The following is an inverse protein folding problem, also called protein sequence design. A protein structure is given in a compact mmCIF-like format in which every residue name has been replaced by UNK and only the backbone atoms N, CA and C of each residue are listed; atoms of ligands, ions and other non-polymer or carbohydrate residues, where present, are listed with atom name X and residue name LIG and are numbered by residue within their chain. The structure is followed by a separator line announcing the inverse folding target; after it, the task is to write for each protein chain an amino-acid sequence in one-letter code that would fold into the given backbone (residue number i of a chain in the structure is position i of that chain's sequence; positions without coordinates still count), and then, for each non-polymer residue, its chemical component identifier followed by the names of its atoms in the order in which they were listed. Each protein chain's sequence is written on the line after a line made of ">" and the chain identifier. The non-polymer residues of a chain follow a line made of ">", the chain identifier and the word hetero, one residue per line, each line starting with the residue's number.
data_IF_222588611248
#
_entry.id   IF_222588611248
#
_cell.length_a   1.000
_cell.length_b   1.000
_cell.length_c   1.000
_cell.angle_alpha   90.00
_cell.angle_beta   90.00
_cell.angle_gamma   90.00
#
_symmetry.space_group_name_H-M   'P 1'
#
loop_
_entity.id
_entity.type
_entity.pdbx_description
1 polymer ?
#
# COMPACT_ATOMS: atom_id res chain seq x y z
N UNK A 1 21.23 -13.18 -45.19
CA UNK A 1 21.08 -11.91 -44.28
C UNK A 1 21.03 -12.12 -42.86
N UNK A 2 22.00 -12.12 -42.02
CA UNK A 2 21.86 -12.34 -40.45
C UNK A 2 21.28 -11.27 -40.11
N UNK A 3 20.04 -11.13 -39.60
CA UNK A 3 19.33 -10.08 -38.44
C UNK A 3 20.44 -9.97 -37.18
N UNK A 4 21.46 -8.62 -37.46
CA UNK A 4 22.61 -8.40 -36.28
C UNK A 4 21.62 -8.52 -35.05
N UNK A 5 22.39 -9.40 -33.93
CA UNK A 5 22.30 -8.84 -32.80
C UNK A 5 22.32 -7.79 -31.93
N UNK A 6 21.09 -6.86 -31.65
CA UNK A 6 21.11 -5.90 -31.42
C UNK A 6 22.41 -5.36 -29.75
N UNK A 7 23.05 -4.74 -29.68
CA UNK A 7 24.25 -4.33 -29.06
C UNK A 7 23.60 -4.98 -27.57
N UNK A 8 24.54 -5.81 -26.78
CA UNK A 8 24.31 -6.66 -25.65
C UNK A 8 25.13 -5.50 -24.84
N UNK A 9 23.92 -4.64 -24.44
CA UNK A 9 24.57 -3.57 -22.99
C UNK A 9 24.75 -4.50 -22.47
N UNK A 10 26.03 -4.59 -21.60
CA UNK A 10 26.62 -4.68 -20.36
C UNK A 10 26.44 -3.82 -19.13
N UNK A 11 25.54 -4.27 -18.26
CA UNK A 11 25.67 -3.48 -17.20
C UNK A 11 26.61 -3.49 -15.98
N UNK A 12 26.83 -2.46 -15.15
CA UNK A 12 27.86 -2.31 -13.91
C UNK A 12 27.06 -2.53 -12.77
N UNK A 13 28.10 -2.90 -11.75
CA UNK A 13 27.24 -2.40 -10.58
C UNK A 13 27.11 -1.06 -10.19
N UNK A 14 25.97 -0.81 -9.39
CA UNK A 14 25.29 0.36 -9.31
C UNK A 14 24.47 0.54 -10.67
N UNK A 15 23.88 0.20 -11.31
CA UNK A 15 23.32 0.28 -12.30
C UNK A 15 21.81 -0.30 -12.00
N UNK A 16 20.79 0.75 -12.23
CA UNK A 16 19.09 0.15 -12.12
C UNK A 16 19.09 -0.42 -13.31
N UNK A 17 18.29 -1.71 -13.07
CA UNK A 17 17.76 -2.54 -14.29
C UNK A 17 16.78 -2.89 -14.82
N UNK A 18 15.73 -3.43 -15.84
CA UNK A 18 14.41 -3.96 -15.05
C UNK A 18 14.99 -5.23 -15.86
N UNK A 19 14.57 -6.21 -14.51
CA UNK A 19 14.97 -7.67 -15.62
C UNK A 19 13.44 -8.36 -15.62
N UNK A 20 13.05 -8.99 -16.56
CA UNK A 20 12.10 -10.01 -16.65
C UNK A 20 12.59 -11.28 -17.12
N UNK A 21 11.12 -12.19 -16.44
CA UNK A 21 11.86 -13.54 -16.72
C UNK A 21 11.57 -14.38 -15.65
N UNK A 22 11.36 -13.41 -14.38
CA UNK A 22 11.23 -13.99 -13.03
C UNK A 22 10.01 -14.14 -12.51
N UNK A 23 9.28 -15.08 -12.01
CA UNK A 23 7.80 -14.71 -12.01
C UNK A 23 7.45 -15.04 -10.47
N UNK A 24 8.58 -15.21 -9.46
CA UNK A 24 7.75 -15.44 -8.04
C UNK A 24 8.62 -14.26 -7.40
N UNK A 25 9.15 -13.18 -8.23
CA UNK A 25 10.02 -12.27 -6.98
C UNK A 25 9.09 -11.02 -6.39
N UNK A 26 9.43 -10.55 -5.34
CA UNK A 26 8.76 -9.29 -4.52
C UNK A 26 9.64 -8.10 -4.41
N UNK A 27 9.29 -7.71 -3.93
CA UNK A 27 9.79 -5.72 -3.32
C UNK A 27 10.70 -6.32 -2.25
N UNK A 28 12.00 -6.03 -1.84
CA UNK A 28 12.75 -6.41 -1.00
C UNK A 28 13.86 -7.72 -1.61
N UNK A 29 13.46 -8.29 -2.12
CA UNK A 29 14.32 -9.64 -2.87
C UNK A 29 15.37 -9.31 -3.38
N UNK A 30 16.36 -9.95 -3.20
CA UNK A 30 17.95 -10.22 -3.80
C UNK A 30 17.96 -11.47 -4.83
N UNK A 31 18.02 -10.86 -6.12
CA UNK A 31 18.54 -11.81 -7.22
C UNK A 31 19.81 -11.65 -6.75
N UNK A 32 20.58 -13.10 -6.90
CA UNK A 32 21.94 -13.55 -6.88
C UNK A 32 22.26 -14.07 -8.11
N UNK A 33 23.59 -14.39 -8.49
CA UNK A 33 23.97 -15.40 -9.06
C UNK A 33 24.18 -16.97 -8.76
N UNK A 34 23.28 -18.09 -9.31
CA UNK A 34 23.67 -19.41 -8.85
C UNK A 34 24.97 -19.47 -8.33
N UNK A 35 25.05 -19.99 -7.11
CA UNK A 35 26.83 -20.47 -6.29
C UNK A 35 27.15 -19.25 -5.34
N UNK A 36 26.57 -17.81 -5.77
CA UNK A 36 27.05 -17.07 -4.82
C UNK A 36 25.53 -16.04 -4.40
N UNK A 37 25.12 -16.70 -3.55
CA UNK A 37 24.12 -16.67 -2.83
C UNK A 37 23.80 -15.35 -1.79
N UNK A 38 24.14 -14.10 -1.85
CA UNK A 38 24.74 -13.59 -0.73
C UNK A 38 22.93 -12.26 -0.73
N UNK A 39 22.53 -12.56 0.62
CA UNK A 39 21.13 -11.84 0.38
C UNK A 39 21.53 -10.79 1.07
N UNK A 40 20.73 -9.62 0.54
CA UNK A 40 21.01 -7.82 1.26
C UNK A 40 19.75 -8.21 2.48
N UNK A 41 20.36 -7.08 3.06
CA UNK A 41 18.92 -7.23 4.26
C UNK A 41 17.87 -6.84 4.03
N UNK A 42 16.57 -7.02 4.20
CA UNK A 42 15.34 -6.73 3.73
C UNK A 42 15.09 -5.60 4.47
N UNK A 43 14.65 -4.65 3.59
CA UNK A 43 13.73 -3.13 3.84
C UNK A 43 12.78 -3.26 4.73
N UNK A 44 12.74 -2.94 5.90
CA UNK A 44 11.93 -2.95 6.92
C UNK A 44 11.11 -2.11 6.69
N UNK A 45 9.70 -2.32 6.37
CA UNK A 45 8.48 -1.35 5.94
C UNK A 45 7.35 -1.68 7.13
N UNK A 46 7.10 -0.35 7.83
CA UNK A 46 6.12 -0.19 8.54
C UNK A 46 4.79 -0.81 8.56
N UNK A 47 4.44 -1.49 10.00
CA UNK A 47 3.08 -1.73 9.65
C UNK A 47 1.68 -1.30 9.47
N UNK A 48 0.27 -1.79 8.65
CA UNK A 48 -0.42 -0.97 7.86
C UNK A 48 -1.00 -0.06 9.87
N UNK A 49 -1.76 0.91 9.99
CA UNK A 49 -2.25 1.13 10.78
C UNK A 49 -3.54 1.58 10.76
N UNK A 50 -4.41 1.81 9.70
CA UNK A 50 -5.58 1.73 9.00
C UNK A 50 -6.06 0.16 7.87
N UNK A 51 -7.49 0.11 8.46
CA UNK A 51 -8.24 -1.04 7.60
C UNK A 51 -9.09 -0.66 6.88
N UNK A 52 -9.56 -1.37 5.70
CA UNK A 52 -10.88 -0.89 5.75
C UNK A 52 -11.36 -2.46 4.68
N UNK A 53 -12.48 -2.47 4.75
CA UNK A 53 -13.40 -3.69 3.98
C UNK A 53 -13.75 -3.56 2.57
N UNK A 54 -13.19 -4.28 1.72
CA UNK A 54 -13.54 -4.30 0.63
C UNK A 54 -14.53 -5.34 0.08
N UNK A 55 -15.30 -5.46 -1.14
CA UNK A 55 -16.20 -6.31 -1.21
C UNK A 55 -17.14 -6.09 -2.43
N UNK A 56 -17.61 -7.00 -3.15
CA UNK A 56 -18.52 -6.46 -4.18
C UNK A 56 -19.84 -5.67 -4.11
N UNK A 57 -19.83 -5.24 -4.97
CA UNK A 57 -21.28 -4.35 -4.63
C UNK A 57 -22.41 -5.22 -4.73
N UNK A 58 -23.00 -4.90 -3.85
CA UNK A 58 -24.59 -5.64 -3.36
C UNK A 58 -25.65 -4.96 -3.37
N UNK A 59 -25.50 -3.63 -4.20
CA UNK A 59 -26.70 -2.96 -3.93
C UNK A 59 -27.70 -2.85 -5.61
N UNK A 60 -28.54 -2.33 -5.64
CA UNK A 60 -29.84 -2.55 -6.46
C UNK A 60 -29.37 -2.07 -7.51
N UNK A 61 -28.29 -1.28 -7.88
CA UNK A 61 -27.54 -0.56 -8.84
C UNK A 61 -26.34 -1.06 -9.27
N UNK A 62 -26.11 -2.34 -8.61
CA UNK A 62 -24.84 -3.13 -8.97
C UNK A 62 -24.69 -3.09 -10.31
N UNK A 63 -23.24 -3.15 -10.96
CA UNK A 63 -23.18 -3.47 -12.50
C UNK A 63 -23.31 -2.02 -13.23
N UNK A 64 -23.45 -0.82 -12.92
CA UNK A 64 -24.01 0.06 -13.92
C UNK A 64 -22.70 0.77 -14.17
N UNK A 65 -21.81 1.16 -12.90
CA UNK A 65 -20.91 1.91 -13.27
C UNK A 65 -19.12 1.17 -13.45
N UNK A 66 -19.21 -0.18 -13.23
CA UNK A 66 -18.09 -0.28 -13.49
C UNK A 66 -18.37 -1.90 -14.32
N UNK A 67 -17.25 -2.53 -15.43
CA UNK A 67 -16.58 -3.54 -16.22
C UNK A 67 -16.65 -4.42 -15.23
N UNK A 68 -15.52 -4.35 -14.15
CA UNK A 68 -15.12 -5.20 -13.40
C UNK A 68 -16.07 -5.45 -12.47
N UNK A 69 -17.17 -6.18 -12.18
CA UNK A 69 -17.98 -6.40 -10.50
C UNK A 69 -17.72 -7.48 -10.12
N UNK A 70 -17.50 -8.78 -10.16
CA UNK A 70 -17.07 -9.63 -10.01
C UNK A 70 -16.28 -10.34 -8.97
N UNK A 71 -16.86 -10.86 -7.46
CA UNK A 71 -15.43 -10.90 -6.71
C UNK A 71 -13.94 -11.34 -6.92
N UNK A 72 -14.09 -12.40 -8.24
CA UNK A 72 -12.67 -12.83 -8.51
C UNK A 72 -12.00 -11.94 -9.61
N UNK A 73 -12.21 -10.54 -10.22
CA UNK A 73 -11.85 -10.09 -10.82
C UNK A 73 -11.13 -8.85 -10.10
N UNK A 74 -12.01 -8.88 -8.40
CA UNK A 74 -12.02 -7.40 -7.51
C UNK A 74 -10.37 -8.52 -6.77
N UNK A 75 -10.86 -9.73 -6.41
CA UNK A 75 -9.22 -10.85 -6.12
C UNK A 75 -8.33 -10.53 -6.58
N UNK A 76 -8.01 -10.43 -7.56
CA UNK A 76 -6.72 -10.55 -8.79
C UNK A 76 -6.04 -9.05 -8.94
N UNK A 77 -7.24 -8.07 -8.46
CA UNK A 77 -6.21 -6.76 -8.65
C UNK A 77 -6.00 -6.18 -7.32
N UNK A 78 -6.17 -6.60 -6.37
CA UNK A 78 -6.33 -6.56 -4.92
C UNK A 78 -5.04 -7.02 -4.79
N UNK A 79 -4.76 -8.57 -5.14
CA UNK A 79 -3.45 -9.57 -4.87
C UNK A 79 -2.39 -8.72 -6.05
N UNK A 80 -2.67 -8.08 -7.28
CA UNK A 80 -1.67 -7.83 -7.70
C UNK A 80 -1.22 -6.74 -7.30
N UNK A 81 -1.74 -5.74 -6.51
CA UNK A 81 -1.56 -3.82 -6.01
C UNK A 81 -0.37 -4.90 -4.65
N UNK A 82 -0.51 -5.89 -4.35
CA UNK A 82 0.50 -6.51 -3.14
C UNK A 82 1.70 -6.25 -3.47
N UNK A 83 1.79 -6.85 -5.03
CA UNK A 83 3.19 -7.30 -5.50
C UNK A 83 4.06 -5.71 -6.04
N UNK A 84 3.14 -4.65 -6.22
CA UNK A 84 3.90 -3.08 -6.37
C UNK A 84 4.02 -2.25 -4.92
N UNK A 85 3.20 -2.33 -4.12
CA UNK A 85 3.30 -1.60 -2.56
C UNK A 85 3.06 -3.18 -1.78
N UNK A 86 4.35 -3.16 -0.79
CA UNK A 86 5.06 -4.14 0.24
C UNK A 86 3.71 -3.50 1.56
N UNK A 87 3.72 -2.86 1.23
CA UNK A 87 3.18 -1.67 2.55
C UNK A 87 1.88 -2.08 2.80
N UNK A 88 1.23 -2.58 1.50
CA UNK A 88 -0.43 -3.16 1.75
C UNK A 88 -0.51 -4.51 2.31
N UNK A 89 -1.34 -4.75 2.82
CA UNK A 89 -1.71 -6.30 3.28
C UNK A 89 -2.91 -6.81 2.83
N UNK A 90 -3.39 -7.51 2.19
CA UNK A 90 -5.04 -8.14 2.03
C UNK A 90 -4.80 -9.29 2.53
N UNK A 91 -5.76 -9.37 3.32
CA UNK A 91 -6.65 -10.81 3.88
C UNK A 91 -7.87 -11.08 3.25
N UNK A 92 -8.15 -12.23 3.01
CA UNK A 92 -9.76 -12.44 2.61
C UNK A 92 -10.55 -13.40 3.81
N UNK A 93 -11.91 -12.55 3.67
CA UNK A 93 -12.67 -12.63 4.58
C UNK A 93 -13.27 -14.29 4.57
N UNK A 94 -12.99 -15.14 5.49
CA UNK A 94 -13.50 -16.64 5.28
C UNK A 94 -15.50 -16.77 5.02
N UNK A 95 -15.69 -17.23 4.61
CA UNK A 95 -17.67 -17.41 3.63
C UNK A 95 -17.18 -16.40 3.53
N UNK A 96 -16.76 -15.36 2.67
CA UNK A 96 -17.48 -14.00 2.25
C UNK A 96 -16.69 -13.28 1.01
N UNK A 97 -17.51 -12.71 -0.03
CA UNK A 97 -16.99 -12.30 -0.88
C UNK A 97 -16.35 -10.77 -0.84
N UNK A 98 -15.60 -10.71 0.03
CA UNK A 98 -14.93 -9.53 1.04
C UNK A 98 -13.39 -9.42 1.36
N UNK A 99 -12.82 -8.21 1.25
CA UNK A 99 -11.45 -8.86 1.81
C UNK A 99 -11.04 -7.23 2.73
N UNK A 100 -10.19 -7.57 3.96
CA UNK A 100 -9.84 -6.78 4.54
C UNK A 100 -8.61 -6.31 3.95
N UNK A 101 -8.53 -5.02 3.40
CA UNK A 101 -7.38 -3.91 3.41
C UNK A 101 -6.72 -3.34 4.01
N UNK A 102 -5.78 -3.85 4.22
CA UNK A 102 -4.76 -2.61 5.28
C UNK A 102 -3.60 -1.83 4.81
N UNK A 103 -3.50 -0.43 4.90
CA UNK A 103 -2.74 0.08 4.41
C UNK A 103 -2.34 1.33 5.44
N UNK A 104 -1.42 2.20 5.21
CA UNK A 104 -0.43 2.78 5.94
C UNK A 104 -1.54 4.22 6.38
N UNK A 105 -2.64 4.30 5.97
CA UNK A 105 -3.03 5.69 5.87
C UNK A 105 -4.62 5.55 4.66
N UNK A 106 -5.41 7.24 5.13
CA UNK A 106 -6.88 6.91 4.76
C UNK A 106 -6.19 7.07 2.91
N UNK A 107 -5.42 8.40 2.94
CA UNK A 107 -4.47 8.87 1.36
C UNK A 107 -4.43 7.58 0.96
N UNK A 108 -3.33 6.37 1.79
CA UNK A 108 -3.25 5.26 0.68
C UNK A 108 -4.07 4.77 0.40
N UNK A 109 -5.18 4.27 1.06
CA UNK A 109 -6.32 3.66 0.29
C UNK A 109 -7.10 4.26 -0.65
N UNK A 110 -7.89 5.33 -0.52
CA UNK A 110 -7.82 5.94 -1.21
C UNK A 110 -7.55 6.32 -2.55
N UNK A 111 -5.94 6.39 -2.55
CA UNK A 111 -5.60 6.27 -4.20
C UNK A 111 -5.76 5.18 -4.44
N UNK A 112 -5.79 3.81 -3.78
CA UNK A 112 -6.05 2.44 -4.03
C UNK A 112 -7.68 2.62 -4.74
N UNK A 113 -8.68 2.58 -4.34
CA UNK A 113 -9.74 2.81 -4.53
C UNK A 113 -10.04 3.65 -5.77
N UNK A 114 -9.55 4.95 -6.03
CA UNK A 114 -9.71 5.84 -6.97
C UNK A 114 -8.86 5.32 -8.49
N UNK A 115 -7.72 4.69 -8.13
CA UNK A 115 -7.16 3.67 -9.25
C UNK A 115 -8.25 2.79 -10.17
N UNK A 116 -8.60 1.36 -8.81
CA UNK A 116 -9.78 0.57 -9.29
C UNK A 116 -10.83 1.35 -9.82
N UNK A 117 -11.38 2.26 -9.53
CA UNK A 117 -12.60 2.60 -10.04
C UNK A 117 -12.31 3.50 -11.65
N UNK A 118 -10.97 4.00 -11.48
CA UNK A 118 -10.56 4.60 -12.88
C UNK A 118 -10.32 3.60 -14.03
N UNK A 119 -9.66 2.42 -13.65
CA UNK A 119 -9.84 1.23 -14.43
C UNK A 119 -11.06 0.33 -14.55
N UNK A 120 -12.18 0.65 -13.86
CA UNK A 120 -13.45 0.55 -14.14
C UNK A 120 -14.04 -0.88 -13.18
N UNK A 121 -13.30 -1.03 -12.24
CA UNK A 121 -13.27 -1.43 -11.13
C UNK A 121 -14.67 -1.01 -10.56
N UNK A 122 -15.38 -2.05 -10.09
CA UNK A 122 -16.95 -1.40 -9.03
C UNK A 122 -16.98 -2.56 -7.69
N UNK A 123 -16.68 -1.47 -6.82
CA UNK A 123 -16.65 -2.18 -5.51
C UNK A 123 -17.40 -1.22 -4.22
N UNK A 124 -17.63 -2.04 -3.46
CA UNK A 124 -18.15 -1.27 -2.01
C UNK A 124 -17.30 -1.57 -0.96
N UNK A 125 -16.83 -0.35 -0.64
CA UNK A 125 -15.75 -0.15 1.00
C UNK A 125 -16.56 0.29 1.97
N UNK A 126 -15.76 -0.07 3.38
CA UNK A 126 -16.59 -0.10 4.34
C UNK A 126 -15.56 1.53 5.24
N UNK A 127 -16.19 2.07 5.93
CA UNK A 127 -14.78 3.15 6.61
C UNK A 127 -13.96 2.95 7.27
N UNK A 128 -12.79 3.39 7.09
CA UNK A 128 -11.54 3.43 7.58
C UNK A 128 -11.84 3.41 9.11
N UNK A 129 -10.95 2.00 9.60
CA UNK A 129 -11.01 1.95 11.05
C UNK A 129 -9.65 1.30 11.25
N UNK A 130 -8.98 2.18 12.77
CA UNK A 130 -7.42 1.89 13.08
C UNK A 130 -7.35 0.79 13.52
N UNK A 131 -6.15 0.04 12.86
CA UNK A 131 -5.84 -1.40 13.20
C UNK A 131 -5.12 -1.42 15.00
N UNK A 132 -6.09 -1.78 16.06
CA UNK A 132 -5.42 -1.93 17.45
C UNK A 132 -4.57 -3.07 17.65
N UNK A 133 -3.61 -2.66 18.67
CA UNK A 133 -2.70 -4.24 19.28
C UNK A 133 -2.84 -4.01 20.15
N UNK A 134 -2.60 -5.03 20.60
CA UNK A 134 -2.22 -5.50 22.17
C UNK A 134 -0.36 -5.79 22.94
N UNK A 135 -0.13 -5.04 23.79
CA UNK A 135 1.05 -4.47 23.94
C UNK A 135 1.02 -4.78 25.12
N UNK A 136 1.71 -5.67 25.67
CA UNK A 136 1.77 -6.21 27.84
C UNK A 136 0.41 -6.03 27.69
N UNK A 137 -0.68 -6.44 27.19
CA UNK A 137 -1.78 -6.65 27.80
C UNK A 137 -2.57 -5.62 27.52
N UNK A 138 -1.86 -4.36 26.85
CA UNK A 138 -3.09 -2.96 27.07
C UNK A 138 -3.29 -2.64 25.58
N UNK A 139 -4.41 -2.62 24.72
CA UNK A 139 -4.51 -1.83 24.11
C UNK A 139 -3.96 -0.60 23.34
N UNK A 140 -3.38 -1.02 22.18
CA UNK A 140 -3.16 0.42 21.64
C UNK A 140 -3.11 0.48 20.45
N UNK A 141 -3.68 2.00 20.16
CA UNK A 141 -3.96 2.68 18.89
C UNK A 141 -2.82 3.42 18.39
N UNK A 142 -2.76 3.24 16.98
CA UNK A 142 -1.52 3.54 16.21
C UNK A 142 -0.91 5.00 16.79
N UNK A 143 -0.04 5.73 16.73
CA UNK A 143 0.56 7.49 17.11
C UNK A 143 1.27 7.19 15.97
N UNK A 144 1.71 8.05 15.11
CA UNK A 144 2.79 9.04 14.71
C UNK A 144 3.73 10.04 14.95
N UNK A 145 5.04 10.04 14.80
CA UNK A 145 5.57 10.97 15.13
C UNK A 145 5.74 12.10 13.89
N UNK A 146 5.53 13.22 13.85
CA UNK A 146 5.20 13.54 12.87
C UNK A 146 6.10 15.54 13.10
N UNK A 147 6.85 15.81 12.24
CA UNK A 147 7.67 16.95 11.65
C UNK A 147 7.21 17.70 10.35
N UNK A 148 6.72 19.15 10.99
CA UNK A 148 5.89 19.79 10.13
C UNK A 148 6.52 21.19 9.74
N UNK A 149 7.08 21.78 8.78
CA UNK A 149 7.79 22.80 8.52
C UNK A 149 6.48 23.73 8.03
N UNK A 150 6.37 24.70 8.59
CA UNK A 150 5.29 25.98 7.88
C UNK A 150 5.97 27.07 8.64
N UNK A 151 5.32 28.19 7.40
CA UNK A 151 5.54 29.57 7.75
C UNK A 151 4.72 30.21 9.53
N UNK A 152 5.46 31.01 9.89
CA UNK A 152 5.63 31.46 11.56
C UNK A 152 3.80 31.83 11.20
N UNK A 153 3.29 32.85 10.65
CA UNK A 153 1.67 32.88 10.52
C UNK A 153 0.97 31.69 10.45
N UNK A 154 1.56 30.19 9.78
CA UNK A 154 0.56 28.98 9.83
C UNK A 154 0.56 28.64 10.97
N UNK A 155 1.63 28.48 11.95
CA UNK A 155 1.95 27.78 12.96
C UNK A 155 0.55 27.28 13.85
N UNK A 156 0.21 28.85 14.55
CA UNK A 156 -0.83 28.67 15.28
C UNK A 156 -2.14 27.72 14.63
N UNK A 157 -2.49 27.59 13.55
CA UNK A 157 -3.46 26.78 12.65
C UNK A 157 -3.18 25.31 12.74
N UNK A 158 -1.91 25.09 12.41
CA UNK A 158 -1.18 23.88 12.42
C UNK A 158 -1.14 22.86 14.05
N UNK A 159 -0.82 23.98 15.33
CA UNK A 159 -0.85 23.53 16.66
C UNK A 159 -2.48 23.20 16.35
N UNK A 160 -3.82 24.14 16.35
CA UNK A 160 -4.90 23.69 16.31
C UNK A 160 -5.20 22.47 15.98
N UNK A 161 -4.98 22.54 14.35
CA UNK A 161 -5.42 21.15 13.84
C UNK A 161 -5.07 20.03 14.24
N UNK A 162 -4.05 20.17 14.62
CA UNK A 162 -3.38 18.89 15.46
C UNK A 162 -4.00 18.71 16.93
N UNK A 163 -4.58 19.72 17.73
CA UNK A 163 -4.84 19.43 19.53
C UNK A 163 -6.36 19.22 18.67
N UNK A 164 -7.08 19.50 17.57
CA UNK A 164 -8.33 18.58 17.58
C UNK A 164 -8.17 16.95 17.52
N UNK A 165 -7.28 16.76 17.03
CA UNK A 165 -6.95 15.17 16.61
C UNK A 165 -5.99 14.55 17.74
N UNK A 166 -5.72 15.40 19.09
CA UNK A 166 -5.54 14.85 20.12
C UNK A 166 -3.70 14.90 19.84
N UNK A 167 -2.90 15.70 19.09
CA UNK A 167 -2.04 15.63 18.63
C UNK A 167 -0.98 16.23 19.66
N UNK A 168 0.02 15.71 20.83
CA UNK A 168 0.50 16.13 21.37
C UNK A 168 1.76 16.97 20.86
N UNK A 169 2.25 18.04 21.00
CA UNK A 169 3.26 18.98 20.17
C UNK A 169 4.28 18.42 21.37
N UNK A 170 5.56 17.98 20.47
CA UNK A 170 6.56 17.74 21.54
C UNK A 170 7.97 18.37 21.77
N UNK A 171 7.96 19.45 20.09
CA UNK A 171 9.26 20.18 20.09
C UNK A 171 8.79 21.35 19.11
N UNK A 172 9.29 22.57 19.58
CA UNK A 172 8.84 23.68 18.35
C UNK A 172 10.23 24.34 18.22
N UNK A 173 10.64 24.19 17.23
CA UNK A 173 12.06 25.12 16.71
C UNK A 173 11.64 26.25 16.24
N UNK A 174 12.30 27.52 15.99
CA UNK A 174 11.69 28.88 15.81
C UNK A 174 13.05 29.21 14.60
#
# INVERSE_FOLDING_TARGET
>A
PSRGLGDVYKRQAGDIVAIAGLADIGVGETVCTTGQEEALPLLHVDEPTIQMVFGTNTSPFAGQDGKFVTARQIEERLFKETNRDVSLKIERIQNKEEWIVSGRGELHLSILIENMRREGYELQVSKPKAIMKEIDGVICEPYEEVTIEAPDDCIGAVIESLGYRRGVLETMDS
#
